data_IF_286874869757
#
_entry.id   IF_286874869757
#
_cell.length_a   1.000
_cell.length_b   1.000
_cell.length_c   1.000
_cell.angle_alpha   90.00
_cell.angle_beta   90.00
_cell.angle_gamma   90.00
#
_symmetry.space_group_name_H-M   'P 1'
#
loop_
_entity.id
_entity.type
_entity.pdbx_description
1 polymer ?
#
# COMPACT_ATOMS: atom_id res chain seq x y z
N UNK A 1 -50.70 3.85 9.40
CA UNK A 1 -49.91 2.79 8.35
C UNK A 1 -48.86 3.35 7.59
N UNK A 2 -49.29 4.80 7.02
CA UNK A 2 -47.95 5.27 6.59
C UNK A 2 -46.66 5.47 7.47
N UNK A 3 -46.78 6.04 8.42
CA UNK A 3 -45.74 6.18 9.44
C UNK A 3 -45.05 4.63 9.74
N UNK A 4 -45.38 3.83 10.34
CA UNK A 4 -45.37 2.35 10.23
C UNK A 4 -44.24 1.79 9.42
N UNK A 5 -44.74 2.36 8.00
CA UNK A 5 -43.90 1.87 6.37
C UNK A 5 -43.30 2.36 6.46
N UNK A 6 -43.25 4.13 6.68
CA UNK A 6 -41.81 5.28 6.30
C UNK A 6 -41.02 4.52 7.72
N UNK A 7 -41.21 3.67 8.72
CA UNK A 7 -39.70 3.49 10.05
C UNK A 7 -39.38 2.66 9.47
N UNK A 8 -39.96 1.55 9.42
CA UNK A 8 -39.63 0.05 8.83
C UNK A 8 -38.65 0.24 7.44
N UNK A 9 -38.94 1.48 6.30
CA UNK A 9 -38.06 1.53 5.34
C UNK A 9 -36.32 2.61 5.58
N UNK A 10 -36.83 3.10 7.05
CA UNK A 10 -35.62 3.81 7.25
C UNK A 10 -34.26 3.18 7.97
N UNK A 11 -35.39 2.29 8.62
CA UNK A 11 -34.25 1.28 9.97
C UNK A 11 -33.70 -0.11 8.91
N UNK A 12 -34.67 -0.10 7.19
CA UNK A 12 -33.67 -1.05 6.72
C UNK A 12 -32.70 -0.13 6.19
N UNK A 13 -33.09 1.07 5.52
CA UNK A 13 -31.45 1.51 4.66
C UNK A 13 -30.93 2.01 5.30
N UNK A 14 -30.81 2.24 7.22
CA UNK A 14 -29.93 2.48 7.99
C UNK A 14 -29.27 1.46 8.04
N UNK A 15 -29.96 0.04 7.96
CA UNK A 15 -29.35 -1.24 8.89
C UNK A 15 -28.61 -2.01 7.21
N UNK A 16 -28.95 -1.35 5.95
CA UNK A 16 -27.88 -1.15 5.07
C UNK A 16 -26.64 -0.48 4.93
N UNK A 17 -27.21 0.57 4.58
CA UNK A 17 -25.99 1.66 5.16
C UNK A 17 -24.96 1.28 6.16
N UNK A 18 -25.23 1.18 7.29
CA UNK A 18 -23.72 0.33 8.16
C UNK A 18 -22.96 -0.59 7.78
N UNK A 19 -24.83 -1.70 6.92
CA UNK A 19 -24.02 -3.37 6.84
C UNK A 19 -22.74 -2.58 5.62
N UNK A 20 -23.28 -2.26 4.81
CA UNK A 20 -22.00 -1.57 3.24
C UNK A 20 -20.87 -0.93 4.10
N UNK A 21 -21.21 0.05 4.88
CA UNK A 21 -20.29 0.83 5.47
C UNK A 21 -19.06 -0.05 6.25
N UNK A 22 -19.52 -1.08 7.07
CA UNK A 22 -18.47 -2.15 7.72
C UNK A 22 -17.96 -2.86 7.06
N UNK A 23 -18.75 -3.43 5.96
CA UNK A 23 -17.76 -4.50 5.07
C UNK A 23 -16.75 -3.91 4.43
N UNK A 24 -17.18 -2.40 3.54
CA UNK A 24 -15.99 -1.60 3.12
C UNK A 24 -14.69 -1.33 3.66
N UNK A 25 -15.10 -0.94 5.01
CA UNK A 25 -13.64 -0.68 6.29
C UNK A 25 -13.19 -2.31 6.85
N UNK A 26 -13.56 -3.49 6.36
CA UNK A 26 -13.44 -4.36 6.75
C UNK A 26 -12.13 -4.97 5.05
N UNK A 27 -12.42 -4.45 4.31
CA UNK A 27 -11.93 -4.92 3.08
C UNK A 27 -10.52 -3.57 2.98
N UNK A 28 -11.15 -2.44 2.84
CA UNK A 28 -10.10 -1.85 3.33
C UNK A 28 -8.77 -2.18 4.09
N UNK A 29 -9.32 -2.70 5.30
CA UNK A 29 -8.09 -3.57 6.39
C UNK A 29 -7.37 -4.05 5.75
N UNK A 30 -7.91 -5.11 5.29
CA UNK A 30 -7.04 -6.46 4.23
C UNK A 30 -6.46 -6.11 3.34
N UNK A 31 -6.73 -5.00 2.69
CA UNK A 31 -5.55 -4.46 1.53
C UNK A 31 -4.41 -2.93 2.03
N UNK A 32 -4.13 -3.28 3.06
CA UNK A 32 -3.56 -2.35 4.02
C UNK A 32 -3.76 -0.66 3.66
N UNK A 33 -5.16 -0.16 3.12
CA UNK A 33 -5.85 1.15 3.24
C UNK A 33 -6.26 1.78 4.53
N UNK A 34 -5.93 1.66 5.45
CA UNK A 34 -6.25 2.49 6.91
C UNK A 34 -5.24 3.28 6.99
N UNK A 35 -5.23 4.29 7.40
CA UNK A 35 -4.25 5.65 7.81
C UNK A 35 -4.26 6.52 6.62
N UNK A 36 -4.54 6.25 5.44
CA UNK A 36 -4.39 7.24 4.63
C UNK A 36 -5.32 7.67 3.62
N UNK A 37 -5.22 8.62 2.23
CA UNK A 37 -6.01 8.28 1.50
C UNK A 37 -4.55 7.74 0.45
N UNK A 38 -5.76 6.73 -0.46
CA UNK A 38 -5.28 6.21 -1.66
C UNK A 38 -4.88 7.10 -2.97
N UNK A 39 -3.57 7.86 -3.14
CA UNK A 39 -3.47 8.25 -4.28
C UNK A 39 -3.33 7.63 -5.54
N UNK A 40 -2.71 6.30 -5.86
CA UNK A 40 -2.32 5.48 -7.00
C UNK A 40 -2.93 4.07 -6.79
N UNK A 41 -3.41 3.66 -7.19
CA UNK A 41 -3.96 2.07 -7.03
C UNK A 41 -3.42 1.49 -8.36
N UNK A 42 -3.20 0.22 -8.77
CA UNK A 42 -3.47 -0.53 -9.46
C UNK A 42 -4.47 -0.89 -10.47
N UNK A 43 -5.31 -0.31 -10.30
CA UNK A 43 -6.71 0.10 -11.11
C UNK A 43 -6.68 1.12 -12.02
N UNK A 44 -7.34 1.11 -12.92
CA UNK A 44 -7.77 2.32 -14.03
C UNK A 44 -8.18 3.26 -13.61
N UNK A 45 -8.63 3.97 -12.89
CA UNK A 45 -9.34 4.72 -12.12
C UNK A 45 -8.32 6.17 -11.93
N UNK A 46 -6.93 5.31 -10.95
CA UNK A 46 -6.26 6.46 -10.27
C UNK A 46 -5.04 6.57 -10.87
N UNK A 47 -4.76 5.58 -11.85
CA UNK A 47 -3.60 5.61 -12.86
C UNK A 47 -2.63 4.59 -12.34
N UNK A 48 -1.55 4.02 -12.97
CA UNK A 48 -0.48 2.75 -12.49
C UNK A 48 0.51 3.87 -11.44
N UNK A 49 0.83 3.16 -10.23
CA UNK A 49 2.20 3.54 -9.29
C UNK A 49 3.35 3.18 -9.98
N UNK A 50 3.24 3.08 -11.32
CA UNK A 50 4.75 2.69 -12.21
C UNK A 50 5.50 4.34 -12.06
N UNK A 51 6.26 3.60 -10.87
CA UNK A 51 7.71 4.62 -10.81
C UNK A 51 8.75 4.03 -11.59
N UNK A 52 9.63 5.23 -11.94
CA UNK A 52 10.98 4.70 -12.95
C UNK A 52 12.34 5.79 -12.08
N UNK A 53 13.37 4.91 -11.96
CA UNK A 53 14.28 6.21 -11.74
C UNK A 53 15.90 5.34 -12.45
N UNK A 54 16.22 6.36 -13.11
CA UNK A 54 17.46 6.27 -14.41
C UNK A 54 18.45 6.24 -13.36
N UNK A 55 18.61 6.92 -12.60
CA UNK A 55 19.56 7.09 -11.36
C UNK A 55 20.17 5.67 -10.71
N UNK A 56 19.10 4.83 -10.70
CA UNK A 56 19.09 3.73 -9.14
C UNK A 56 18.59 2.67 -10.96
N UNK A 57 18.33 2.79 -12.08
CA UNK A 57 18.08 1.87 -13.10
C UNK A 57 16.93 0.78 -12.59
N UNK A 58 16.27 1.42 -11.61
CA UNK A 58 14.83 0.70 -11.67
C UNK A 58 13.57 0.80 -11.92
N UNK A 59 12.95 0.10 -11.86
CA UNK A 59 11.36 0.03 -12.19
C UNK A 59 10.49 -0.26 -11.19
N UNK A 60 9.68 -0.06 -10.83
CA UNK A 60 8.33 -0.52 -9.75
C UNK A 60 7.02 0.09 -10.12
N UNK A 61 5.59 -1.10 -9.59
CA UNK A 61 4.74 -1.03 -9.72
C UNK A 61 4.09 -1.36 -8.50
N UNK A 62 4.25 -0.40 -7.25
CA UNK A 62 3.18 -0.78 -6.18
C UNK A 62 2.22 -1.17 -5.98
N UNK A 63 1.00 -2.20 -5.75
CA UNK A 63 0.22 -2.15 -5.65
C UNK A 63 -0.97 -1.30 -5.16
N UNK A 64 -0.72 0.09 -4.39
CA UNK A 64 -1.24 1.46 -4.18
C UNK A 64 -0.28 2.15 -3.36
N UNK A 65 -0.32 3.50 -3.92
CA UNK A 65 0.43 4.23 -3.00
C UNK A 65 -0.95 4.88 -1.84
N UNK A 66 -0.40 5.32 -0.42
CA UNK A 66 -0.67 5.57 0.39
C UNK A 66 -0.53 6.91 0.49
N UNK A 67 -1.07 8.43 0.67
CA UNK A 67 -0.69 9.27 1.56
C UNK A 67 -1.38 9.37 2.74
N UNK A 68 -0.15 9.57 3.39
CA UNK A 68 -0.34 9.50 5.33
C UNK A 68 0.71 11.04 5.65
N UNK A 69 -0.55 11.88 5.92
CA UNK A 69 -0.08 13.41 6.16
C UNK A 69 0.92 13.87 4.96
N UNK A 70 0.68 13.99 3.60
CA UNK A 70 1.21 14.60 2.82
C UNK A 70 2.83 13.28 2.40
N UNK A 71 3.07 12.22 3.01
CA UNK A 71 4.04 11.03 2.71
C UNK A 71 3.66 10.04 1.92
N UNK A 72 3.63 10.29 1.19
CA UNK A 72 3.73 9.51 0.02
C UNK A 72 4.71 7.71 0.69
N UNK A 73 3.58 6.91 0.91
CA UNK A 73 4.10 5.39 1.17
C UNK A 73 3.57 4.16 0.42
N UNK A 74 4.37 2.89 0.04
CA UNK A 74 3.74 2.34 -0.76
C UNK A 74 2.82 0.95 0.23
N UNK A 75 2.40 0.46 -0.42
CA UNK A 75 1.30 -1.21 -0.06
C UNK A 75 1.63 -1.68 -1.10
N UNK A 76 2.40 -2.85 -0.36
CA UNK A 76 2.44 -4.36 -1.05
C UNK A 76 1.78 -5.61 -0.99
N UNK A 77 0.86 -5.90 -1.52
CA UNK A 77 0.59 -7.24 -1.14
C UNK A 77 1.27 -8.84 -0.97
N UNK A 78 1.29 -9.55 -0.28
CA UNK A 78 1.90 -10.66 -0.68
C UNK A 78 1.25 -11.91 0.11
N UNK A 79 0.25 -12.08 -1.53
CA UNK A 79 -1.32 -13.25 -1.08
C UNK A 79 -0.43 -14.77 -0.69
N UNK A 80 0.78 -14.97 -1.30
CA UNK A 80 0.48 -16.47 -0.43
C UNK A 80 1.85 -16.52 0.31
N UNK A 81 2.60 -15.21 0.96
CA UNK A 81 3.26 -15.55 2.34
C UNK A 81 2.52 -15.15 3.73
N UNK A 82 2.81 -16.32 4.36
CA UNK A 82 2.51 -16.20 5.52
C UNK A 82 3.56 -15.49 6.87
N UNK A 83 4.46 -15.19 6.18
CA UNK A 83 5.62 -13.98 6.62
C UNK A 83 6.46 -13.42 6.32
N UNK A 84 6.91 -12.44 6.82
CA UNK A 84 7.74 -11.79 5.91
C UNK A 84 8.94 -11.90 5.58
N UNK A 85 9.62 -11.85 4.49
CA UNK A 85 10.86 -12.37 4.19
C UNK A 85 11.83 -10.93 3.61
N UNK A 86 13.17 -11.42 3.89
CA UNK A 86 13.84 -10.29 3.95
C UNK A 86 13.93 -9.68 2.14
N UNK A 87 13.63 -10.59 0.99
CA UNK A 87 13.06 -9.79 -0.28
C UNK A 87 11.77 -9.18 -0.41
N UNK A 88 10.98 -9.56 0.49
CA UNK A 88 10.01 -8.53 0.88
C UNK A 88 10.23 -6.89 1.26
N UNK A 89 11.17 -7.57 2.33
CA UNK A 89 11.65 -6.16 2.73
C UNK A 89 12.27 -5.28 1.81
N UNK A 90 12.91 -5.75 1.22
CA UNK A 90 14.29 -5.57 0.06
C UNK A 90 13.33 -4.50 -1.37
N UNK A 91 12.38 -5.49 -1.39
CA UNK A 91 11.89 -4.67 -2.84
C UNK A 91 10.66 -3.90 -1.97
N UNK A 92 10.40 -3.68 -0.88
CA UNK A 92 9.46 -2.39 -0.54
C UNK A 92 10.39 -1.42 -0.49
N UNK A 93 11.69 -1.59 0.32
CA UNK A 93 12.46 -0.35 0.52
C UNK A 93 13.01 0.08 -1.06
N UNK A 94 13.05 -0.97 -2.06
CA UNK A 94 13.25 -0.30 -3.63
C UNK A 94 11.88 0.78 -3.93
N UNK A 95 10.86 0.41 -3.59
CA UNK A 95 10.11 1.37 -3.75
C UNK A 95 9.90 2.84 -3.10
N UNK A 96 10.23 2.67 -1.80
CA UNK A 96 10.29 3.84 -0.68
C UNK A 96 11.54 4.91 -2.01
N UNK A 97 13.00 3.95 -2.32
CA UNK A 97 13.19 4.73 -2.64
C UNK A 97 13.12 5.60 -4.01
N UNK A 98 12.02 4.62 -5.13
CA UNK A 98 11.68 5.26 -6.54
C UNK A 98 10.49 6.61 -5.73
N UNK A 99 9.17 6.50 -4.59
CA UNK A 99 8.96 7.52 -4.64
C UNK A 99 9.35 8.65 -4.05
N UNK A 100 10.58 8.72 -3.11
CA UNK A 100 11.59 9.82 -2.93
C UNK A 100 11.91 10.41 -4.04
N UNK A 101 12.25 9.51 -4.95
CA UNK A 101 13.05 10.53 -6.26
C UNK A 101 11.92 10.90 -7.66
N UNK A 102 10.50 10.34 -7.15
CA UNK A 102 9.49 10.87 -7.95
C UNK A 102 8.79 11.73 -6.96
N UNK A 103 8.73 11.74 -6.17
CA UNK A 103 7.74 12.82 -5.74
C UNK A 103 8.51 13.89 -4.82
N UNK A 104 9.49 13.71 -4.68
CA UNK A 104 10.85 14.43 -4.00
C UNK A 104 10.25 14.27 -1.98
N UNK A 105 9.46 13.75 -1.72
CA UNK A 105 9.25 13.36 -0.26
C UNK A 105 9.96 11.71 -0.02
N UNK A 106 10.42 11.78 1.07
CA UNK A 106 10.80 10.74 1.79
C UNK A 106 10.09 9.41 2.54
N UNK A 107 9.50 8.38 2.17
CA UNK A 107 8.96 8.12 2.83
C UNK A 107 9.37 7.48 4.09
N UNK A 108 8.73 7.05 5.38
CA UNK A 108 9.32 6.68 6.56
C UNK A 108 9.47 5.48 6.81
N UNK A 109 8.45 4.49 6.11
CA UNK A 109 8.40 3.37 5.81
C UNK A 109 7.10 2.70 4.93
N UNK A 110 7.51 1.49 4.22
CA UNK A 110 6.56 0.77 3.66
C UNK A 110 5.07 -0.10 4.32
N UNK A 111 4.29 -0.33 3.58
CA UNK A 111 3.36 -1.22 4.29
C UNK A 111 3.10 -2.70 3.55
N UNK A 112 3.54 -3.35 4.13
CA UNK A 112 3.69 -5.33 3.35
C UNK A 112 2.12 -5.92 4.31
N UNK A 113 1.03 -6.35 3.45
CA UNK A 113 -0.17 -7.06 3.70
C UNK A 113 0.48 -8.91 3.49
N UNK A 114 0.24 -9.53 4.36
CA UNK A 114 0.18 -11.01 4.47
C UNK A 114 -0.81 -11.76 3.67
N UNK A 115 -1.13 -12.77 3.63
CA UNK A 115 -1.64 -13.50 3.25
C UNK A 115 -2.73 -13.77 4.32
N UNK A 116 -2.95 -13.30 5.20
CA UNK A 116 -3.61 -13.74 6.49
C UNK A 116 -4.32 -12.15 7.01
N UNK A 117 -3.68 -11.35 5.97
CA UNK A 117 -4.61 -10.07 5.74
C UNK A 117 -3.40 -9.02 6.85
N UNK A 118 -2.69 -9.79 7.59
CA UNK A 118 -1.74 -9.02 8.57
C UNK A 118 -0.95 -7.68 8.02
N UNK A 119 -0.81 -6.71 8.24
CA UNK A 119 -0.15 -5.73 8.06
C UNK A 119 1.21 -5.41 8.49
N UNK A 120 2.24 -5.18 8.20
CA UNK A 120 3.66 -5.50 8.57
C UNK A 120 4.16 -4.27 7.82
N UNK A 121 4.63 -2.94 8.50
CA UNK A 121 5.25 -1.69 8.68
C UNK A 121 6.83 -2.15 8.20
N UNK A 122 7.62 -1.94 7.44
CA UNK A 122 8.39 -1.98 6.53
C UNK A 122 8.98 -0.36 7.00
N UNK A 123 10.43 0.10 7.51
CA UNK A 123 10.56 0.90 8.05
C UNK A 123 12.19 1.25 6.78
N UNK A 124 11.87 2.54 6.17
CA UNK A 124 13.05 3.07 5.30
C UNK A 124 14.12 3.52 5.89
N UNK A 125 14.71 3.36 6.43
CA UNK A 125 15.93 3.80 7.38
C UNK A 125 17.15 3.87 6.17
N UNK A 126 18.21 4.73 6.28
CA UNK A 126 19.57 4.74 5.99
C UNK A 126 20.16 3.83 5.40
N UNK A 127 19.96 2.35 6.68
CA UNK A 127 20.91 1.63 6.79
C UNK A 127 20.13 0.71 5.95
N UNK A 128 18.71 0.34 5.63
CA UNK A 128 18.08 -0.37 4.69
C UNK A 128 18.19 0.08 3.19
N UNK A 129 18.11 1.84 2.73
CA UNK A 129 18.74 2.27 1.70
C UNK A 129 20.08 1.67 1.15
N UNK A 130 20.58 1.72 1.96
CA UNK A 130 22.59 1.13 2.20
C UNK A 130 22.10 -0.27 1.70
N UNK A 131 21.91 -0.81 2.21
CA UNK A 131 21.02 -2.53 1.76
C UNK A 131 20.62 -3.10 0.39
N UNK A 132 19.70 -2.02 0.50
CA UNK A 132 19.61 -1.83 -0.86
C UNK A 132 20.09 -1.89 -2.19
N UNK A 133 20.91 -0.74 -1.77
CA UNK A 133 22.05 0.51 -3.17
C UNK A 133 23.56 -1.21 -2.77
N UNK A 134 24.02 -1.64 -1.46
CA UNK A 134 24.84 -2.66 -1.76
C UNK A 134 24.05 -4.08 -2.76
N UNK A 135 22.85 -4.82 -2.91
CA UNK A 135 22.71 -5.58 -3.40
C UNK A 135 22.51 -5.54 -4.72
N UNK A 136 21.67 -4.24 -5.20
CA UNK A 136 21.49 -3.89 -6.46
C UNK A 136 22.77 -3.98 -7.07
N UNK A 137 24.19 -3.94 -6.23
CA UNK A 137 25.20 -3.32 -6.66
C UNK A 137 25.72 -5.16 -7.38
N UNK A 138 25.84 -5.67 -6.25
CA UNK A 138 25.67 -6.91 -6.22
C UNK A 138 25.13 -8.03 -7.35
N UNK A 139 23.74 -7.44 -7.54
CA UNK A 139 23.17 -8.07 -9.07
C UNK A 139 23.61 -7.53 -10.13
N UNK A 140 24.27 -6.18 -9.99
CA UNK A 140 24.85 -5.70 -11.41
C UNK A 140 26.41 -6.11 -11.65
N UNK A 141 27.00 -6.70 -10.72
CA UNK A 141 28.28 -7.84 -10.60
C UNK A 141 28.33 -8.94 -11.29
N UNK A 142 27.02 -9.19 -11.08
CA UNK A 142 27.14 -10.97 -11.74
C UNK A 142 26.65 -11.16 -13.18
N UNK A 143 26.37 -10.07 -13.50
CA UNK A 143 25.66 -9.91 -15.09
C UNK A 143 26.65 -9.21 -15.80
#
# INVERSE_FOLDING_TARGET
MLLVTLVLLFVICAGTYVGLATWSRHERQRLGLRGGRVTAADDSRLGSATLRSERLGLVARPDHVLNVHGMPIPVEQKPSAQRVWPSHTLQVSAQCALLEETSGVRPTHALLVLANGQQHEVAFTPEREQELLDTMQRMRNIL
#
